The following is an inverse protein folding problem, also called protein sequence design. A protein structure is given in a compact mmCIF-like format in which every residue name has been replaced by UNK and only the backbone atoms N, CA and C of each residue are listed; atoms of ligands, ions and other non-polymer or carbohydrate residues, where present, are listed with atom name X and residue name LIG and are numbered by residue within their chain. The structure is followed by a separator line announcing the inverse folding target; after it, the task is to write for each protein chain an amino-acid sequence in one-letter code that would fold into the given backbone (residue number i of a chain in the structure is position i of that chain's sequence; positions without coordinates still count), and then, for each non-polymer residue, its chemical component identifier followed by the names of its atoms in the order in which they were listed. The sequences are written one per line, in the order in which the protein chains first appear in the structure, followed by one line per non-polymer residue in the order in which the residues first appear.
data_IF_341051420019
#
_entry.id   IF_341051420019
#
_cell.length_a   1.000
_cell.length_b   1.000
_cell.length_c   1.000
_cell.angle_alpha   90.00
_cell.angle_beta   90.00
_cell.angle_gamma   90.00
#
_symmetry.space_group_name_H-M   'P 1'
#
loop_
_entity.id
_entity.type
_entity.pdbx_description
1 polymer ?
#
# COMPACT_ATOMS: atom_id res chain seq x y z
N UNK A 1 -50.74 -27.36 25.82
CA UNK A 1 -50.11 -26.00 25.60
C UNK A 1 -48.63 -26.62 24.77
N UNK A 2 -49.02 -26.49 23.21
CA UNK A 2 -47.63 -26.71 22.61
C UNK A 2 -47.53 -25.46 21.33
N UNK A 3 -46.81 -24.60 21.38
CA UNK A 3 -46.40 -23.61 20.96
C UNK A 3 -45.31 -24.23 19.63
N UNK A 4 -45.26 -24.19 18.56
CA UNK A 4 -44.94 -24.64 17.62
C UNK A 4 -42.96 -23.74 17.41
N UNK A 5 -42.33 -24.52 17.43
CA UNK A 5 -41.19 -23.89 16.50
C UNK A 5 -40.95 -23.89 15.10
N UNK A 6 -42.19 -22.62 14.27
CA UNK A 6 -42.23 -22.41 13.09
C UNK A 6 -41.75 -20.61 13.34
N UNK A 7 -40.55 -20.76 13.04
CA UNK A 7 -40.53 -19.17 13.15
C UNK A 7 -38.84 -18.68 13.26
N UNK A 8 -38.32 -19.53 12.97
CA UNK A 8 -36.37 -19.31 12.70
C UNK A 8 -35.69 -19.36 11.58
N UNK A 9 -36.90 -19.25 10.56
CA UNK A 9 -36.15 -19.19 8.92
C UNK A 9 -36.93 -17.92 8.42
N UNK A 10 -36.37 -16.82 9.23
CA UNK A 10 -36.66 -15.56 8.35
C UNK A 10 -36.04 -15.81 6.99
N UNK A 11 -36.43 -16.23 6.02
CA UNK A 11 -36.65 -16.26 4.69
C UNK A 11 -36.24 -14.68 4.24
N UNK A 12 -35.08 -13.69 3.83
CA UNK A 12 -34.67 -12.88 3.57
C UNK A 12 -35.27 -13.34 2.18
N UNK A 13 -36.28 -12.18 1.60
CA UNK A 13 -36.74 -12.35 0.38
C UNK A 13 -35.82 -12.13 -0.67
N UNK A 14 -35.13 -12.38 -1.28
CA UNK A 14 -34.38 -12.62 -2.85
C UNK A 14 -34.42 -10.78 -3.39
N UNK A 15 -35.19 -10.28 -3.05
CA UNK A 15 -34.91 -8.88 -3.09
C UNK A 15 -34.24 -8.07 -2.11
N UNK A 16 -34.45 -8.59 -0.66
CA UNK A 16 -34.25 -7.72 -0.06
C UNK A 16 -32.71 -8.46 0.34
N UNK A 17 -32.34 -9.82 0.07
CA UNK A 17 -31.54 -10.34 -0.24
C UNK A 17 -30.13 -9.73 -1.50
N UNK A 18 -30.86 -9.23 -2.77
CA UNK A 18 -30.02 -8.41 -3.56
C UNK A 18 -29.60 -7.06 -3.19
N UNK A 19 -30.22 -6.56 -1.70
CA UNK A 19 -30.21 -5.51 -1.71
C UNK A 19 -29.04 -5.56 -0.62
N UNK A 20 -28.55 -6.41 0.41
CA UNK A 20 -27.66 -6.35 1.47
C UNK A 20 -26.60 -6.46 0.95
N UNK A 21 -26.85 -7.55 -0.22
CA UNK A 21 -25.08 -8.30 -1.11
C UNK A 21 -24.69 -7.09 -2.15
N UNK A 22 -25.67 -6.06 -2.36
CA UNK A 22 -25.05 -4.65 -3.17
C UNK A 22 -24.36 -3.50 -2.44
N UNK A 23 -25.50 -3.76 -1.13
CA UNK A 23 -24.56 -2.75 0.12
C UNK A 23 -23.13 -3.04 0.85
N UNK A 24 -23.37 -4.17 0.48
CA UNK A 24 -21.76 -5.21 1.00
C UNK A 24 -20.93 -5.32 -0.06
N UNK A 25 -21.30 -5.07 -1.41
CA UNK A 25 -20.34 -4.71 -2.68
C UNK A 25 -19.65 -3.33 -2.41
N UNK A 26 -20.52 -2.21 -1.93
CA UNK A 26 -20.38 -0.83 -2.12
C UNK A 26 -19.69 -1.09 -1.13
N UNK A 27 -19.95 -1.35 0.10
CA UNK A 27 -18.28 -1.34 0.90
C UNK A 27 -17.05 -1.60 0.60
N UNK A 28 -17.62 -2.56 0.26
CA UNK A 28 -16.00 -3.60 -0.16
C UNK A 28 -15.19 -2.70 -1.46
N UNK A 29 -16.13 -1.86 -2.02
CA UNK A 29 -15.35 -1.66 -3.08
C UNK A 29 -15.15 -0.31 -2.58
N UNK A 30 -15.43 0.48 -1.49
CA UNK A 30 -15.10 1.50 -0.76
C UNK A 30 -13.94 1.52 -0.22
N UNK A 31 -13.35 0.40 0.03
CA UNK A 31 -12.04 0.06 0.76
C UNK A 31 -11.29 -0.71 -0.09
N UNK A 32 -10.03 -0.14 -0.32
CA UNK A 32 -9.30 0.02 -1.52
C UNK A 32 -8.75 -1.62 -1.83
N UNK A 33 -8.31 -2.21 -0.37
CA UNK A 33 -7.91 -3.20 -0.01
C UNK A 33 -8.35 -4.34 -0.32
N UNK A 34 -9.65 -3.98 0.22
CA UNK A 34 -10.78 -5.20 -0.38
C UNK A 34 -11.01 -5.46 -1.79
N UNK A 35 -11.71 -4.13 -2.45
CA UNK A 35 -11.68 -4.05 -3.71
C UNK A 35 -10.95 -4.74 -4.73
N UNK A 36 -9.79 -4.50 -4.58
CA UNK A 36 -8.31 -5.42 -5.84
C UNK A 36 -8.38 -7.01 -5.17
N UNK A 37 -8.70 -7.22 -3.93
CA UNK A 37 -8.59 -8.68 -3.72
C UNK A 37 -10.17 -9.25 -3.71
N UNK A 38 -11.10 -8.31 -4.03
CA UNK A 38 -12.55 -8.92 -4.97
C UNK A 38 -12.97 -8.89 -6.09
N UNK A 39 -11.74 -8.31 -6.68
CA UNK A 39 -12.05 -8.05 -7.95
C UNK A 39 -10.96 -9.43 -8.86
N UNK A 40 -9.79 -10.40 -7.92
CA UNK A 40 -8.77 -11.02 -8.33
C UNK A 40 -9.88 -11.90 -8.02
N UNK A 41 -10.82 -12.21 -6.56
CA UNK A 41 -11.60 -13.17 -6.64
C UNK A 41 -12.56 -13.63 -7.64
N UNK A 42 -13.14 -12.45 -8.27
CA UNK A 42 -14.37 -11.96 -8.94
C UNK A 42 -14.08 -13.00 -10.68
N UNK A 43 -12.51 -11.90 -10.49
CA UNK A 43 -11.91 -12.82 -12.01
C UNK A 43 -11.36 -14.12 -12.39
N UNK A 44 -10.69 -14.99 -10.93
CA UNK A 44 -10.84 -16.33 -11.07
C UNK A 44 -12.15 -17.28 -10.91
N UNK A 45 -13.46 -16.91 -10.47
CA UNK A 45 -14.56 -17.24 -10.25
C UNK A 45 -15.00 -17.67 -11.90
N UNK A 46 -14.97 -16.34 -12.34
CA UNK A 46 -15.40 -16.05 -14.25
C UNK A 46 -14.48 -16.56 -14.96
N UNK A 47 -13.45 -17.53 -14.62
CA UNK A 47 -12.92 -18.25 -15.38
C UNK A 47 -12.16 -17.04 -16.56
N UNK A 48 -12.49 -16.35 -15.65
CA UNK A 48 -11.61 -14.90 -17.11
C UNK A 48 -10.01 -15.05 -16.40
N UNK A 49 -9.28 -15.54 -15.78
CA UNK A 49 -8.15 -15.62 -15.04
C UNK A 49 -6.78 -16.12 -16.44
N UNK A 50 -5.94 -14.80 -17.12
CA UNK A 50 -5.11 -14.98 -18.26
C UNK A 50 -3.85 -15.09 -17.47
N UNK A 51 -2.81 -15.58 -17.94
CA UNK A 51 -1.75 -15.34 -17.36
C UNK A 51 -0.63 -13.74 -17.20
N UNK A 52 -1.84 -13.07 -18.20
CA UNK A 52 -1.33 -11.81 -18.16
C UNK A 52 -1.40 -11.33 -16.32
N UNK A 53 -2.94 -11.65 -16.51
CA UNK A 53 -2.99 -11.47 -14.79
C UNK A 53 -2.53 -11.91 -13.75
N UNK A 54 -1.73 -13.15 -13.80
CA UNK A 54 -0.74 -13.50 -13.24
C UNK A 54 0.53 -13.03 -13.15
N UNK A 55 1.20 -12.18 -14.02
CA UNK A 55 2.45 -11.16 -14.05
C UNK A 55 2.11 -10.14 -13.04
N UNK A 56 1.02 -9.52 -13.02
CA UNK A 56 0.72 -8.58 -12.72
C UNK A 56 0.56 -8.29 -11.08
N UNK A 57 0.20 -9.80 -10.57
CA UNK A 57 0.09 -10.27 -9.02
C UNK A 57 1.75 -11.07 -8.52
N UNK A 58 2.47 -11.65 -9.31
CA UNK A 58 3.76 -12.57 -9.16
C UNK A 58 4.47 -11.68 -9.41
N UNK A 59 4.91 -10.94 -8.17
CA UNK A 59 6.65 -10.76 -7.78
C UNK A 59 7.07 -11.21 -6.98
N UNK A 60 7.42 -12.65 -7.02
CA UNK A 60 8.58 -13.33 -6.55
C UNK A 60 9.87 -13.13 -7.01
N UNK A 61 10.74 -11.85 -6.59
CA UNK A 61 12.21 -12.08 -7.07
C UNK A 61 12.50 -13.38 -6.60
N UNK A 62 13.72 -13.81 -7.73
CA UNK A 62 14.43 -15.19 -7.19
C UNK A 62 15.26 -14.96 -6.10
N UNK A 63 15.39 -15.62 -5.28
CA UNK A 63 16.60 -15.43 -4.07
C UNK A 63 17.56 -16.33 -4.67
N UNK A 64 18.64 -15.30 -5.20
CA UNK A 64 19.91 -16.61 -5.63
C UNK A 64 20.68 -16.44 -4.56
N UNK A 65 21.30 -17.84 -4.20
CA UNK A 65 21.93 -17.98 -2.88
C UNK A 65 22.90 -17.33 -3.39
N UNK A 66 23.68 -16.60 -2.13
CA UNK A 66 25.47 -16.38 -2.03
C UNK A 66 25.94 -17.52 -1.73
N UNK A 67 27.09 -17.59 -2.39
CA UNK A 67 28.33 -18.56 -2.05
C UNK A 67 29.17 -17.68 -1.01
N UNK A 68 29.99 -18.12 -0.36
CA UNK A 68 30.48 -17.13 0.34
C UNK A 68 32.56 -17.19 -0.35
N UNK A 69 32.70 -16.69 0.13
CA UNK A 69 34.28 -16.17 -0.55
C UNK A 69 34.73 -15.25 0.90
N UNK A 70 36.18 -16.64 1.41
CA UNK A 70 36.80 -16.00 2.46
C UNK A 70 38.00 -15.16 1.95
N UNK A 71 37.98 -13.86 2.46
CA UNK A 71 39.34 -12.66 2.30
C UNK A 71 39.36 -11.92 3.54
N UNK A 72 40.42 -11.73 4.63
CA UNK A 72 40.58 -11.21 5.53
C UNK A 72 41.07 -9.56 5.34
N UNK A 73 40.68 -8.50 6.44
CA UNK A 73 41.37 -7.06 7.12
C UNK A 73 41.09 -5.86 6.52
N UNK A 74 41.13 -4.88 6.74
CA UNK A 74 41.39 -3.64 7.43
C UNK A 74 41.26 -2.73 6.01
N UNK A 75 39.96 -1.99 5.82
CA UNK A 75 39.62 -0.64 6.37
C UNK A 75 38.67 -0.05 6.86
N UNK A 76 39.16 0.94 8.25
CA UNK A 76 38.20 1.98 8.75
C UNK A 76 37.06 2.12 8.53
N UNK A 77 35.92 1.56 9.88
CA UNK A 77 34.68 2.31 10.45
C UNK A 77 34.63 3.53 10.14
N UNK A 78 33.80 3.43 8.45
CA UNK A 78 32.60 4.41 8.15
C UNK A 78 31.46 4.50 9.19
N UNK A 79 31.19 5.77 10.12
CA UNK A 79 29.70 5.40 10.26
C UNK A 79 29.57 6.67 9.47
N UNK A 80 29.00 5.79 7.92
CA UNK A 80 27.61 6.47 7.17
C UNK A 80 26.19 6.59 7.87
N UNK A 81 26.42 7.78 8.39
CA UNK A 81 24.67 7.66 8.85
C UNK A 81 24.30 8.56 7.51
N UNK A 82 23.68 7.46 6.35
CA UNK A 82 23.02 7.62 5.43
C UNK A 82 21.85 8.93 5.34
N UNK A 83 22.40 9.71 4.83
CA UNK A 83 21.95 10.85 4.22
C UNK A 83 20.77 10.43 3.83
N UNK A 84 19.79 11.20 4.75
CA UNK A 84 18.26 10.65 3.79
C UNK A 84 17.99 12.08 3.10
N UNK A 85 17.38 11.63 2.09
CA UNK A 85 17.57 12.85 0.84
C UNK A 85 15.61 13.11 0.75
N UNK A 86 15.68 14.82 1.10
CA UNK A 86 14.03 15.05 1.67
C UNK A 86 13.55 15.39 0.55
N UNK A 87 12.43 14.63 0.24
CA UNK A 87 11.68 14.79 -1.05
C UNK A 87 10.77 15.89 -0.87
N UNK A 88 9.84 15.73 0.28
CA UNK A 88 8.89 17.11 0.83
C UNK A 88 8.47 16.53 1.58
N UNK A 89 7.07 17.01 1.77
CA UNK A 89 6.03 16.80 3.04
C UNK A 89 4.32 16.04 2.18
N UNK A 90 4.23 15.38 2.92
CA UNK A 90 2.28 15.03 2.46
C UNK A 90 1.82 16.38 2.48
N UNK A 91 0.65 17.00 1.72
CA UNK A 91 -0.13 18.14 1.52
C UNK A 91 -1.49 17.42 1.56
N UNK A 92 -2.19 16.18 1.14
CA UNK A 92 -3.04 15.29 1.13
C UNK A 92 -2.53 14.06 1.11
N UNK A 93 -3.62 12.72 1.35
CA UNK A 93 -3.75 11.71 1.96
C UNK A 93 -5.29 11.10 1.44
N UNK A 94 -5.01 10.35 0.40
CA UNK A 94 -6.35 9.82 -0.44
C UNK A 94 -6.34 8.10 -0.22
N UNK A 95 -6.60 7.27 0.35
CA UNK A 95 -6.10 5.74 0.37
C UNK A 95 -5.29 5.90 0.50
N UNK A 96 -4.76 4.66 -0.71
CA UNK A 96 -2.53 4.49 -0.54
C UNK A 96 -2.02 4.98 -1.74
N UNK A 97 -2.77 6.53 -1.61
CA UNK A 97 -2.24 7.37 -2.46
C UNK A 97 -1.80 9.16 -1.52
N UNK A 98 -0.59 9.14 -1.63
CA UNK A 98 -0.18 10.43 -0.80
C UNK A 98 0.01 11.61 -2.25
N UNK A 99 0.07 13.00 -2.11
CA UNK A 99 0.24 13.86 -2.42
C UNK A 99 1.48 14.75 -1.77
N UNK A 100 2.31 14.86 -2.32
CA UNK A 100 3.57 15.86 -1.99
C UNK A 100 3.84 17.21 -2.74
N UNK A 101 3.84 18.09 -1.76
CA UNK A 101 4.53 19.21 -2.19
C UNK A 101 6.30 19.17 -2.51
N UNK A 102 7.20 19.36 -3.70
CA UNK A 102 8.14 19.24 -3.51
C UNK A 102 9.38 20.03 -2.93
N UNK A 103 10.22 19.37 -1.95
CA UNK A 103 11.05 20.85 -1.23
C UNK A 103 12.51 20.71 -1.93
N UNK A 104 12.82 19.43 -2.56
CA UNK A 104 14.12 19.32 -2.80
C UNK A 104 14.58 20.19 -4.62
N UNK A 105 13.92 20.69 -5.12
CA UNK A 105 13.73 20.85 -5.93
C UNK A 105 14.68 19.84 -7.38
N UNK A 106 14.37 18.61 -7.27
CA UNK A 106 15.26 17.80 -8.32
C UNK A 106 13.80 17.23 -8.78
N UNK A 107 14.35 16.58 -9.91
CA UNK A 107 13.66 16.07 -10.41
C UNK A 107 13.92 14.63 -10.27
N UNK A 108 12.41 14.02 -9.90
CA UNK A 108 12.41 12.62 -8.95
C UNK A 108 11.86 11.18 -10.09
N UNK A 109 12.03 10.36 -10.15
CA UNK A 109 12.16 9.60 -11.26
C UNK A 109 10.70 8.70 -10.52
N UNK A 110 10.26 8.46 -11.57
CA UNK A 110 8.64 7.51 -11.51
C UNK A 110 9.37 6.27 -11.24
N UNK A 111 8.52 5.35 -10.07
CA UNK A 111 9.02 4.61 -9.74
C UNK A 111 10.35 4.78 -8.31
N UNK A 112 10.48 5.89 -8.15
CA UNK A 112 11.58 6.21 -7.07
C UNK A 112 10.88 5.55 -5.53
N UNK A 113 11.93 4.96 -4.92
CA UNK A 113 11.12 4.48 -3.44
C UNK A 113 11.63 5.58 -2.46
N UNK A 114 10.11 5.84 -1.38
CA UNK A 114 10.17 6.68 -0.52
C UNK A 114 10.03 6.16 1.13
N UNK A 115 10.47 6.59 2.24
CA UNK A 115 9.56 6.66 3.29
C UNK A 115 9.00 7.66 3.79
N UNK A 116 7.93 7.44 4.61
CA UNK A 116 6.92 8.49 5.50
C UNK A 116 7.26 8.50 6.55
N UNK A 117 7.53 9.30 7.28
CA UNK A 117 7.99 10.22 9.12
C UNK A 117 7.40 11.43 9.49
N UNK A 118 6.85 10.62 10.56
CA UNK A 118 6.05 11.54 11.47
C UNK A 118 6.45 13.32 11.04
N UNK A 119 5.78 13.99 11.24
CA UNK A 119 6.32 15.11 11.32
C UNK A 119 6.98 15.94 12.86
N UNK A 120 6.27 15.24 13.96
CA UNK A 120 6.74 15.63 15.57
C UNK A 120 7.81 14.16 15.64
N UNK A 121 8.22 13.21 15.07
CA UNK A 121 8.92 12.35 15.30
C UNK A 121 9.97 11.45 13.65
N UNK A 122 10.71 12.50 13.36
CA UNK A 122 11.79 11.74 12.25
C UNK A 122 12.39 10.28 12.34
N UNK A 123 12.62 10.10 13.46
CA UNK A 123 13.10 9.04 13.53
C UNK A 123 12.86 7.55 13.33
N UNK A 124 11.01 7.49 13.47
CA UNK A 124 10.98 6.31 12.89
C UNK A 124 9.29 6.26 11.48
N UNK A 125 10.30 4.97 10.05
CA UNK A 125 9.44 5.49 9.32
C UNK A 125 8.68 4.59 9.47
N UNK A 126 7.46 5.21 8.82
CA UNK A 126 5.74 4.38 9.51
C UNK A 126 5.23 4.01 7.84
N UNK A 127 5.46 4.15 6.94
CA UNK A 127 5.22 3.82 5.84
C UNK A 127 6.01 4.26 4.67
N UNK A 128 5.67 2.95 3.96
CA UNK A 128 6.82 2.90 2.62
C UNK A 128 6.75 2.78 1.28
N UNK A 129 6.73 3.41 0.01
CA UNK A 129 6.19 3.71 -0.96
C UNK A 129 6.91 3.98 -2.32
N UNK A 130 6.28 3.98 -3.31
CA UNK A 130 6.71 4.49 -4.42
C UNK A 130 6.06 5.71 -5.59
N UNK A 131 6.99 6.56 -6.11
CA UNK A 131 6.54 7.93 -6.51
C UNK A 131 5.89 7.17 -8.09
N UNK A 132 4.71 7.42 -8.32
CA UNK A 132 3.58 7.18 -9.78
C UNK A 132 3.66 8.03 -10.16
N UNK A 133 4.23 9.52 -9.94
CA UNK A 133 4.00 10.60 -11.11
C UNK A 133 4.40 11.86 -10.32
N UNK A 134 5.40 12.36 -11.07
CA UNK A 134 6.70 13.50 -10.73
C UNK A 134 6.17 14.42 -11.80
N UNK A 135 6.03 15.71 -11.21
CA UNK A 135 6.12 17.18 -11.66
C UNK A 135 7.48 18.05 -10.77
N UNK A 136 7.57 19.37 -11.40
CA UNK A 136 8.80 20.23 -10.74
C UNK A 136 8.03 20.71 -9.28
N UNK A 137 6.77 20.84 -9.13
CA UNK A 137 6.19 21.11 -7.63
C UNK A 137 5.69 19.99 -6.65
N UNK A 138 5.36 18.94 -7.44
CA UNK A 138 4.48 18.12 -7.29
C UNK A 138 4.51 16.39 -7.32
N UNK A 139 4.98 16.12 -6.39
CA UNK A 139 4.92 14.70 -6.21
C UNK A 139 3.53 13.95 -6.02
N UNK A 140 3.38 12.35 -6.45
CA UNK A 140 2.08 12.09 -6.46
C UNK A 140 3.17 10.48 -5.69
N UNK A 141 2.60 9.63 -5.08
CA UNK A 141 3.14 8.74 -4.16
C UNK A 141 2.63 7.50 -3.72
N UNK A 142 2.19 6.30 -4.57
CA UNK A 142 1.58 5.02 -3.76
C UNK A 142 2.17 4.29 -2.55
N UNK A 143 1.72 4.48 -1.35
CA UNK A 143 2.10 3.64 -0.40
C UNK A 143 2.19 1.78 -0.68
N UNK A 144 2.88 0.87 -0.46
CA UNK A 144 3.00 -0.03 -0.97
C UNK A 144 2.96 -0.67 0.84
N UNK A 145 3.96 0.03 1.64
CA UNK A 145 3.88 -0.79 2.79
C UNK A 145 3.79 0.31 4.09
N UNK A 146 2.94 -0.42 5.03
CA UNK A 146 2.55 0.51 6.30
C UNK A 146 3.61 -0.39 7.53
N UNK A 147 4.35 0.58 8.34
CA UNK A 147 5.53 -0.16 8.88
C UNK A 147 4.78 0.05 10.69
N UNK A 148 3.80 0.90 10.63
CA UNK A 148 3.47 0.78 12.08
C UNK A 148 1.90 1.27 11.77
N UNK A 149 1.01 0.25 11.93
CA UNK A 149 -0.57 0.54 12.12
C UNK A 149 -1.40 1.21 12.11
N UNK A 150 -0.68 1.93 14.04
CA UNK A 150 -0.56 2.75 14.92
C UNK A 150 -0.73 3.96 14.46
N UNK A 151 -0.27 4.18 13.12
CA UNK A 151 0.14 5.61 13.05
C UNK A 151 0.06 5.51 10.93
N UNK A 152 -0.72 6.34 11.07
CA UNK A 152 -1.35 6.57 9.35
C UNK A 152 -0.57 8.17 8.98
N UNK A 153 0.35 7.74 7.73
CA UNK A 153 0.54 9.04 7.09
C UNK A 153 -0.54 9.91 6.88
N UNK A 154 -0.41 11.28 7.68
CA UNK A 154 -1.21 12.62 7.30
C UNK A 154 -0.36 13.72 6.61
N UNK A 155 -1.54 14.71 6.26
CA UNK A 155 -0.49 16.16 5.73
C UNK A 155 0.35 16.44 7.13
N UNK A 156 1.29 17.31 6.39
CA UNK A 156 2.16 17.60 7.00
C UNK A 156 4.01 16.72 7.63
N UNK A 157 3.40 15.45 7.32
CA UNK A 157 4.45 14.21 7.44
C UNK A 157 5.37 14.34 5.87
N UNK A 158 6.43 13.91 6.83
CA UNK A 158 7.74 14.05 5.85
C UNK A 158 8.07 12.96 4.89
N UNK A 159 8.61 13.21 3.73
CA UNK A 159 8.94 12.52 2.79
C UNK A 159 10.65 11.97 2.26
N UNK A 160 10.90 11.54 2.77
CA UNK A 160 12.57 10.87 2.31
C UNK A 160 12.64 10.07 1.33
N UNK A 161 13.42 10.18 -0.01
CA UNK A 161 14.15 9.31 -0.47
C UNK A 161 14.94 7.57 -0.07
N UNK A 162 14.58 7.03 -0.21
CA UNK A 162 15.34 5.91 0.06
C UNK A 162 16.12 5.30 -0.85
#
# INVERSE_FOLDING_TARGET
MKKNLEGLSSSVSDGERGEYERKLRDIVFSIPELADSFNIFLTIEQGKWTEENKKLYSKEEPIQPAEPDDTTDKSQNISTSAERILLGRITDTQFNTIFITSESGREVENNAKFGVYKSESSDMEIASGVISNSDMETLTGRIVSIKDTSQKPDSGDYVYMK
#
